data_IF_267191453624
#
_entry.id   IF_267191453624
#
_cell.length_a   1.000
_cell.length_b   1.000
_cell.length_c   1.000
_cell.angle_alpha   90.00
_cell.angle_beta   90.00
_cell.angle_gamma   90.00
#
_symmetry.space_group_name_H-M   'P 1'
#
loop_
_entity.id
_entity.type
_entity.pdbx_description
1 polymer ?
#
# COMPACT_ATOMS: atom_id res chain seq x y z
N UNK A 1 -3.29 12.08 18.14
CA UNK A 1 -4.02 13.08 17.12
C UNK A 1 -3.83 12.08 15.73
N UNK A 2 -5.22 12.12 14.83
CA UNK A 2 -4.84 11.84 13.63
C UNK A 2 -4.52 12.74 12.96
N UNK A 3 -3.59 13.46 12.14
CA UNK A 3 -3.29 14.51 10.97
C UNK A 3 -4.50 14.06 9.67
N UNK A 4 -5.03 14.49 8.94
CA UNK A 4 -5.13 14.62 7.75
C UNK A 4 -4.30 14.81 7.00
N UNK A 5 -3.69 14.18 5.85
CA UNK A 5 -2.31 14.77 4.95
C UNK A 5 -3.08 14.19 3.73
N UNK A 6 -4.24 15.06 2.90
CA UNK A 6 -4.21 14.95 1.26
C UNK A 6 -3.29 15.32 0.44
N UNK A 7 -2.34 15.75 0.89
CA UNK A 7 -0.99 15.94 -0.06
C UNK A 7 0.01 16.04 0.79
N UNK A 8 1.61 15.64 0.43
CA UNK A 8 2.36 15.23 1.01
C UNK A 8 3.28 17.24 0.89
N UNK A 9 2.99 17.54 0.00
CA UNK A 9 3.70 19.08 -0.30
C UNK A 9 3.14 20.28 1.07
N UNK A 10 2.01 19.99 1.49
CA UNK A 10 1.08 20.26 2.84
C UNK A 10 1.82 20.46 4.05
N UNK A 11 2.70 19.64 4.41
CA UNK A 11 3.17 19.34 5.11
C UNK A 11 4.27 20.57 6.39
N UNK A 12 4.03 20.28 7.18
CA UNK A 12 4.48 21.09 7.82
C UNK A 12 6.19 20.70 8.46
N UNK A 13 7.27 21.61 8.34
CA UNK A 13 8.74 21.51 8.53
C UNK A 13 9.14 20.18 9.95
N UNK A 14 7.72 20.15 10.59
CA UNK A 14 8.11 19.45 11.69
C UNK A 14 7.36 18.09 11.27
N UNK A 15 6.58 17.76 10.21
CA UNK A 15 5.72 16.76 10.12
C UNK A 15 7.44 15.95 9.11
N UNK A 16 7.52 16.85 8.25
CA UNK A 16 8.99 16.24 7.13
C UNK A 16 10.19 15.58 8.01
N UNK A 17 10.07 16.57 8.89
CA UNK A 17 11.39 16.12 10.21
C UNK A 17 10.57 14.71 10.50
N UNK A 18 10.16 14.31 11.18
CA UNK A 18 9.44 12.76 11.51
C UNK A 18 9.70 11.98 10.37
N UNK A 19 8.84 12.49 8.95
CA UNK A 19 9.14 10.84 8.03
C UNK A 19 10.79 10.76 7.60
N UNK A 20 11.49 11.93 7.54
CA UNK A 20 12.67 11.78 7.40
C UNK A 20 13.99 10.92 8.75
N UNK A 21 13.12 10.77 9.52
CA UNK A 21 13.74 10.34 11.03
C UNK A 21 12.29 8.55 11.32
N UNK A 22 11.69 8.43 10.70
CA UNK A 22 10.52 7.52 10.88
C UNK A 22 11.50 6.61 10.81
N UNK A 23 11.22 5.52 11.99
CA UNK A 23 11.91 3.56 11.46
C UNK A 23 10.81 2.86 10.93
N UNK A 24 9.57 2.95 10.65
CA UNK A 24 8.56 2.69 9.86
C UNK A 24 7.76 3.47 9.32
N UNK A 25 7.03 3.18 7.94
CA UNK A 25 5.45 3.29 6.83
C UNK A 25 4.93 2.02 7.28
N UNK A 26 3.49 2.18 7.77
CA UNK A 26 3.16 1.11 7.70
C UNK A 26 1.39 1.72 7.17
N UNK A 27 1.31 0.89 5.92
CA UNK A 27 -0.27 0.94 4.98
C UNK A 27 -1.04 -0.11 6.17
N UNK A 28 -2.12 0.72 6.36
CA UNK A 28 -3.04 0.08 6.91
C UNK A 28 -4.63 0.22 5.91
N UNK A 29 -5.17 -0.94 5.47
CA UNK A 29 -6.50 -0.70 4.83
C UNK A 29 -7.38 -0.58 6.29
N UNK A 30 -8.54 -0.09 6.12
CA UNK A 30 -9.11 0.52 7.25
C UNK A 30 -10.78 0.66 6.66
N UNK A 31 -11.67 0.53 7.37
CA UNK A 31 -13.54 1.05 7.39
C UNK A 31 -13.60 1.70 8.32
N UNK A 32 -14.31 3.02 8.15
CA UNK A 32 -14.83 3.47 9.12
C UNK A 32 -16.37 3.31 9.31
N UNK A 33 -16.89 2.70 10.52
CA UNK A 33 -18.55 2.62 10.71
C UNK A 33 -18.93 3.29 11.71
N UNK A 34 -19.62 4.32 11.76
CA UNK A 34 -20.08 4.37 13.40
C UNK A 34 -18.98 4.66 14.13
N UNK A 35 -18.27 5.66 13.92
CA UNK A 35 -17.45 6.25 14.40
C UNK A 35 -15.69 5.72 14.98
N UNK A 36 -15.86 4.00 14.55
CA UNK A 36 -15.48 3.39 14.80
C UNK A 36 -14.14 3.07 13.23
N UNK A 37 -13.03 2.67 13.87
CA UNK A 37 -11.83 2.63 12.88
C UNK A 37 -11.69 1.26 13.06
N UNK A 38 -11.90 0.26 11.72
CA UNK A 38 -11.57 -0.81 12.11
C UNK A 38 -10.50 -1.55 10.86
N UNK A 39 -9.45 -2.30 11.20
CA UNK A 39 -8.34 -2.49 9.90
C UNK A 39 -9.43 -3.62 9.15
N UNK A 40 -9.26 -3.59 7.81
CA UNK A 40 -10.29 -4.52 6.86
C UNK A 40 -8.99 -4.84 5.35
N UNK A 41 -10.21 -5.59 4.42
CA UNK A 41 -8.97 -6.36 3.62
C UNK A 41 -8.91 -5.41 2.70
N UNK A 42 -7.86 -5.15 1.84
CA UNK A 42 -7.66 -4.15 0.91
C UNK A 42 -8.92 -4.01 -0.33
N UNK A 43 -9.54 -4.89 -0.38
CA UNK A 43 -11.48 -5.11 -1.39
C UNK A 43 -12.14 -4.52 -0.85
N UNK A 44 -12.30 -4.50 0.69
CA UNK A 44 -12.89 -3.60 1.74
C UNK A 44 -12.46 -2.55 1.46
N UNK A 45 -11.39 -1.94 1.48
CA UNK A 45 -11.05 -0.79 1.71
C UNK A 45 -11.09 0.10 0.26
N UNK A 46 -10.93 -0.07 -0.69
CA UNK A 46 -11.39 -0.02 -1.79
C UNK A 46 -12.61 0.65 -2.23
N UNK A 47 -13.50 -0.64 -1.39
CA UNK A 47 -15.16 0.10 -1.90
C UNK A 47 -15.53 0.93 -0.83
N UNK A 48 -15.53 0.64 0.40
CA UNK A 48 -16.09 1.27 1.55
C UNK A 48 -15.09 2.03 2.36
N UNK A 49 -13.90 1.49 2.18
CA UNK A 49 -12.95 2.24 2.96
C UNK A 49 -12.43 3.51 2.65
N UNK A 50 -10.41 2.93 3.41
CA UNK A 50 -9.66 4.26 3.21
C UNK A 50 -8.10 3.61 3.72
N UNK A 51 -7.51 4.10 3.50
CA UNK A 51 -6.10 3.56 3.65
C UNK A 51 -5.19 4.46 4.44
N UNK A 52 -4.51 4.32 4.99
CA UNK A 52 -4.18 5.06 6.22
C UNK A 52 -2.43 4.74 6.31
N UNK A 53 -1.47 6.35 6.37
CA UNK A 53 0.08 5.61 7.02
C UNK A 53 0.13 5.33 8.07
N UNK A 54 0.62 4.97 9.13
CA UNK A 54 1.08 5.52 10.39
C UNK A 54 2.92 5.42 9.78
N UNK A 55 3.27 6.31 10.88
CA UNK A 55 4.82 6.39 10.68
C UNK A 55 5.13 6.49 12.29
N UNK A 56 5.95 5.48 12.60
CA UNK A 56 6.66 5.22 13.89
C UNK A 56 8.01 5.86 13.97
N UNK A 57 8.25 6.33 14.80
CA UNK A 57 9.55 6.98 15.30
C UNK A 57 10.11 6.26 16.82
N UNK A 58 10.94 5.71 16.19
CA UNK A 58 11.59 5.79 18.01
C UNK A 58 11.59 6.38 19.36
N UNK A 59 10.81 5.62 20.12
CA UNK A 59 11.41 6.93 21.39
C UNK A 59 10.20 7.82 21.17
N UNK A 60 9.46 7.62 19.78
CA UNK A 60 7.87 8.77 20.07
C UNK A 60 6.68 8.10 19.91
N UNK A 61 5.62 8.51 20.04
CA UNK A 61 4.17 8.29 20.11
C UNK A 61 3.76 8.04 18.53
N UNK A 62 3.45 7.05 17.64
CA UNK A 62 2.79 6.74 16.92
C UNK A 62 2.29 7.90 16.21
N UNK A 63 2.23 8.06 14.74
CA UNK A 63 1.81 9.06 13.72
C UNK A 63 0.92 8.83 13.18
N UNK A 64 -0.52 8.71 13.14
CA UNK A 64 -1.35 8.55 12.19
C UNK A 64 -1.93 9.49 10.89
N UNK A 65 -1.60 9.09 9.78
CA UNK A 65 -1.27 9.94 8.39
C UNK A 65 -2.73 9.05 7.46
N UNK A 66 -3.94 10.24 7.83
CA UNK A 66 -4.91 9.82 6.92
C UNK A 66 -4.78 9.88 5.35
N UNK A 67 -4.97 9.02 4.34
CA UNK A 67 -4.94 9.42 2.47
C UNK A 67 -6.01 9.09 2.57
N UNK A 68 -7.01 10.13 2.23
CA UNK A 68 -8.30 10.04 1.85
C UNK A 68 -8.63 10.05 -0.06
N UNK A 69 -9.60 9.39 -0.13
CA UNK A 69 -10.08 9.34 -1.97
C UNK A 69 -9.07 8.60 -2.86
N UNK A 70 -7.63 7.49 -1.72
CA UNK A 70 -7.14 7.23 -2.90
C UNK A 70 -7.25 5.48 -3.25
N UNK A 71 -7.32 5.06 -4.44
CA UNK A 71 -7.16 3.47 -4.80
C UNK A 71 -5.92 3.03 -4.15
N UNK A 72 -5.60 1.36 -4.19
CA UNK A 72 -4.58 0.92 -3.72
C UNK A 72 -3.26 1.30 -4.41
N UNK A 73 -3.78 1.16 -6.12
CA UNK A 73 -2.55 1.35 -7.00
C UNK A 73 -2.16 3.18 -7.12
N UNK A 74 -3.38 3.77 -7.46
CA UNK A 74 -3.30 5.07 -7.62
C UNK A 74 -2.45 5.83 -6.29
N UNK A 75 -2.81 5.78 -5.10
CA UNK A 75 -2.24 6.62 -3.99
C UNK A 75 -1.98 6.08 -3.01
N UNK A 76 -2.18 4.22 -2.37
CA UNK A 76 -1.93 4.16 -1.08
C UNK A 76 -0.59 3.27 -1.77
N UNK A 77 -0.33 3.08 -3.16
CA UNK A 77 1.22 2.35 -3.44
C UNK A 77 1.73 3.64 -3.34
N UNK A 78 1.53 5.08 -4.15
CA UNK A 78 2.10 6.25 -5.20
C UNK A 78 2.67 6.67 -3.50
N UNK A 79 1.82 6.55 -2.52
CA UNK A 79 2.28 7.25 -1.24
C UNK A 79 3.37 6.32 -0.45
N UNK A 80 3.14 5.42 -0.52
CA UNK A 80 4.48 4.67 -0.18
C UNK A 80 6.18 4.97 -0.88
N UNK A 81 5.43 4.96 -2.38
CA UNK A 81 6.89 5.44 -2.68
C UNK A 81 7.48 6.42 -2.74
N UNK A 82 6.60 7.60 -2.60
CA UNK A 82 7.03 9.04 -1.96
C UNK A 82 7.85 8.88 -0.64
N UNK A 83 7.07 8.04 0.24
CA UNK A 83 7.94 8.40 1.61
C UNK A 83 9.17 7.34 1.64
N UNK A 84 8.97 6.39 0.27
CA UNK A 84 10.47 5.57 0.56
C UNK A 84 11.41 6.70 0.22
N UNK A 85 11.17 7.54 -0.94
CA UNK A 85 12.21 8.47 -1.31
C UNK A 85 12.44 9.49 -0.06
N UNK A 86 11.67 9.74 0.53
CA UNK A 86 11.78 10.94 1.79
C UNK A 86 12.89 10.40 2.78
N UNK A 87 12.66 8.94 3.18
CA UNK A 87 13.55 7.87 3.78
C UNK A 87 13.56 6.40 3.66
N UNK A 88 14.62 6.68 2.66
CA UNK A 88 15.00 5.06 2.24
C UNK A 88 15.45 4.06 3.26
N UNK A 89 15.90 4.74 4.02
CA UNK A 89 16.18 3.42 5.52
C UNK A 89 15.09 3.04 6.42
N UNK A 90 14.08 3.71 6.02
CA UNK A 90 12.51 3.49 7.12
C UNK A 90 12.28 1.62 6.61
N UNK A 91 11.63 0.94 7.37
CA UNK A 91 11.10 -0.32 6.54
C UNK A 91 9.39 0.27 6.42
N UNK A 92 9.13 -0.51 5.39
CA UNK A 92 7.76 -0.23 5.25
C UNK A 92 6.88 -1.78 4.96
N UNK A 93 5.67 -1.26 5.38
CA UNK A 93 4.56 -2.72 6.07
C UNK A 93 3.29 -2.34 5.73
N UNK A 94 2.68 -2.97 5.20
CA UNK A 94 1.42 -3.77 4.55
C UNK A 94 0.61 -4.24 6.04
N UNK A 95 -0.51 -3.38 6.66
CA UNK A 95 -1.54 -4.08 7.91
C UNK A 95 -2.79 -4.77 7.02
N UNK A 96 -3.36 -5.27 7.25
CA UNK A 96 -4.89 -5.66 6.68
C UNK A 96 -5.38 -6.04 8.01
N UNK A 97 -6.92 -6.72 7.63
CA UNK A 97 -7.32 -7.58 8.76
C UNK A 97 -6.52 -9.04 9.06
N UNK A 98 -5.89 -9.84 7.54
CA UNK A 98 -5.49 -11.18 7.53
C UNK A 98 -3.99 -10.92 8.43
N UNK A 99 -3.88 -9.60 8.89
CA UNK A 99 -2.42 -9.40 9.39
C UNK A 99 -1.54 -8.26 8.70
N UNK A 100 -0.09 -8.91 9.59
CA UNK A 100 0.82 -8.10 8.50
C UNK A 100 2.35 -8.27 8.28
N UNK A 101 2.68 -7.80 6.98
CA UNK A 101 3.80 -8.33 6.34
C UNK A 101 4.80 -6.95 5.62
N UNK A 102 5.92 -7.24 5.40
CA UNK A 102 7.11 -6.40 4.92
C UNK A 102 6.82 -5.95 4.04
N UNK A 103 6.67 -4.64 3.46
CA UNK A 103 6.75 -4.37 1.89
C UNK A 103 8.42 -4.55 1.64
N UNK A 104 8.47 -5.48 1.00
CA UNK A 104 10.14 -5.71 0.17
C UNK A 104 10.08 -5.28 -1.12
N UNK A 105 11.15 -4.79 -1.61
CA UNK A 105 12.08 -4.63 -2.72
C UNK A 105 12.16 -3.17 -2.99
N UNK A 106 12.02 -2.73 -4.55
CA UNK A 106 12.60 -1.44 -4.96
C UNK A 106 11.09 -0.73 -5.29
N UNK A 107 10.44 -1.47 -5.79
CA UNK A 107 9.06 -1.00 -5.75
C UNK A 107 8.38 -1.36 -5.00
N UNK A 108 7.27 -0.04 -4.08
CA UNK A 108 6.27 -0.49 -3.24
C UNK A 108 5.20 -1.04 -3.36
N UNK A 109 4.69 -0.64 -4.69
CA UNK A 109 3.47 -1.78 -5.36
C UNK A 109 3.60 -3.14 -5.27
N UNK A 110 4.70 -3.27 -6.27
CA UNK A 110 5.24 -4.77 -6.12
C UNK A 110 5.49 -5.38 -4.90
N UNK A 111 6.21 -4.83 -3.98
CA UNK A 111 6.12 -5.48 -2.75
C UNK A 111 5.22 -5.52 -1.83
N UNK A 112 3.98 -4.90 -1.97
CA UNK A 112 3.25 -4.89 -1.51
C UNK A 112 1.78 -5.96 -1.67
N UNK A 113 1.84 -6.01 -3.18
CA UNK A 113 1.33 -7.19 -3.74
C UNK A 113 1.92 -8.62 -3.43
N UNK A 114 3.11 -8.34 -3.18
CA UNK A 114 3.92 -9.95 -2.48
C UNK A 114 3.77 -10.19 -1.07
N UNK A 115 3.83 -8.61 0.10
CA UNK A 115 3.50 -8.50 0.99
C UNK A 115 1.94 -9.20 1.78
N UNK A 116 0.94 -9.12 0.58
CA UNK A 116 -0.36 -9.03 0.92
C UNK A 116 -0.93 -10.53 0.19
N UNK A 117 0.17 -11.41 -1.14
CA UNK A 117 -0.23 -12.52 -0.83
C UNK A 117 0.25 -13.68 0.44
N UNK A 118 1.26 -12.94 1.02
CA UNK A 118 1.80 -13.71 1.92
C UNK A 118 1.34 -13.86 3.25
N UNK A 119 0.08 -12.98 3.06
CA UNK A 119 -0.10 -12.87 4.17
C UNK A 119 -1.89 -14.14 4.23
N UNK A 120 -2.33 -14.45 3.17
CA UNK A 120 -2.98 -15.87 2.73
C UNK A 120 -2.60 -17.10 3.06
N UNK A 121 -2.79 -17.35 4.46
CA UNK A 121 -2.14 -18.58 5.15
C UNK A 121 -3.11 -19.92 5.26
N UNK A 122 -4.20 -19.81 4.70
CA UNK A 122 -5.49 -20.45 4.94
C UNK A 122 -5.50 -21.13 3.41
N UNK A 123 -4.11 -21.99 2.78
CA UNK A 123 -3.96 -23.45 2.07
C UNK A 123 -4.79 -23.01 1.09
N UNK A 124 -4.97 -21.55 0.88
CA UNK A 124 -5.70 -21.45 -0.60
C UNK A 124 -4.51 -21.18 -1.74
N UNK A 125 -3.90 -22.21 -1.97
CA UNK A 125 -2.93 -22.33 -3.10
C UNK A 125 -3.05 -21.12 -4.51
N UNK A 126 -4.09 -20.56 -4.21
CA UNK A 126 -5.04 -19.77 -5.07
C UNK A 126 -5.59 -18.49 -5.30
N UNK A 127 -5.16 -17.97 -4.25
CA UNK A 127 -5.23 -16.62 -3.80
C UNK A 127 -4.80 -15.72 -5.25
N UNK A 128 -5.84 -14.47 -5.62
CA UNK A 128 -5.65 -13.86 -6.53
C UNK A 128 -4.50 -13.26 -6.42
N UNK A 129 -4.27 -12.82 -5.27
CA UNK A 129 -2.78 -11.95 -4.88
C UNK A 129 -1.42 -12.85 -5.37
N UNK A 130 -1.89 -14.04 -5.04
CA UNK A 130 -0.34 -15.13 -4.75
C UNK A 130 -0.84 -15.35 -6.46
N UNK A 131 -1.30 -15.16 -6.83
CA UNK A 131 -1.58 -15.95 -8.92
C UNK A 131 -0.45 -14.47 -9.21
N UNK A 132 -0.46 -13.21 -8.66
CA UNK A 132 -0.46 -11.84 -9.09
C UNK A 132 0.96 -11.88 -8.86
N UNK A 133 1.18 -12.18 -7.51
CA UNK A 133 2.85 -12.13 -6.91
C UNK A 133 4.08 -13.16 -7.65
N UNK A 134 3.19 -14.11 -8.03
CA UNK A 134 4.26 -15.35 -8.92
C UNK A 134 4.21 -14.57 -10.29
N UNK A 135 3.30 -14.33 -11.14
CA UNK A 135 3.21 -13.05 -12.36
C UNK A 135 4.28 -12.26 -12.33
N UNK A 136 4.73 -11.26 -11.32
CA UNK A 136 5.80 -10.57 -11.23
C UNK A 136 6.71 -11.32 -10.89
N UNK A 137 7.24 -11.86 -10.30
CA UNK A 137 8.47 -13.13 -9.80
C UNK A 137 8.87 -13.15 -11.15
N UNK A 138 7.86 -14.09 -11.95
CA UNK A 138 8.15 -13.96 -13.65
C UNK A 138 8.58 -13.19 -14.28
N UNK A 139 8.02 -12.11 -14.54
CA UNK A 139 8.46 -11.36 -15.10
C UNK A 139 9.43 -10.37 -14.10
N UNK A 140 10.01 -10.36 -13.08
CA UNK A 140 11.24 -9.91 -12.83
C UNK A 140 12.46 -10.89 -13.29
N UNK A 141 12.16 -11.95 -13.19
CA UNK A 141 12.99 -13.29 -13.15
C UNK A 141 13.89 -13.33 -14.64
N UNK A 142 13.15 -13.05 -15.68
CA UNK A 142 12.80 -13.07 -17.09
C UNK A 142 13.59 -11.21 -17.30
N UNK A 143 13.68 -10.39 -17.01
CA UNK A 143 13.46 -9.10 -16.89
C UNK A 143 12.30 -8.61 -18.19
N UNK A 144 10.97 -8.82 -17.73
CA UNK A 144 10.10 -8.21 -18.67
C UNK A 144 9.12 -7.25 -18.13
N UNK A 145 8.47 -6.29 -18.75
CA UNK A 145 7.68 -5.59 -17.98
C UNK A 145 6.34 -6.83 -17.55
N UNK A 146 6.06 -5.93 -16.23
CA UNK A 146 5.13 -6.62 -15.69
C UNK A 146 4.19 -5.85 -16.26
N UNK A 147 3.33 -6.69 -17.36
CA UNK A 147 2.28 -5.96 -17.66
C UNK A 147 0.55 -6.38 -17.07
N UNK A 148 -0.18 -5.27 -16.38
CA UNK A 148 -1.42 -6.05 -15.75
C UNK A 148 -2.57 -6.11 -16.60
N UNK A 149 -2.28 -5.49 -18.03
CA UNK A 149 -3.70 -5.41 -19.04
C UNK A 149 -3.78 -6.43 -19.84
N UNK A 150 -2.77 -7.65 -19.74
CA UNK A 150 -2.64 -9.26 -20.52
C UNK A 150 -3.44 -9.97 -19.91
N UNK A 151 -4.64 -9.97 -18.98
CA UNK A 151 -5.49 -11.27 -19.17
C UNK A 151 -5.77 -11.40 -17.47
N UNK A 152 -5.61 -10.65 -16.48
CA UNK A 152 -5.76 -10.91 -14.72
C UNK A 152 -7.09 -10.01 -14.78
N UNK A 153 -8.17 -10.12 -15.76
CA UNK A 153 -9.10 -9.29 -15.34
C UNK A 153 -9.97 -9.88 -14.24
N UNK A 154 -10.16 -10.91 -13.96
CA UNK A 154 -10.61 -11.85 -13.26
C UNK A 154 -10.07 -11.41 -11.75
N UNK A 155 -9.44 -11.32 -11.38
CA UNK A 155 -8.30 -11.14 -10.21
C UNK A 155 -8.43 -9.64 -9.48
N UNK A 156 -8.34 -8.56 -10.77
CA UNK A 156 -8.45 -7.49 -10.60
C UNK A 156 -9.36 -6.38 -11.56
N UNK A 157 -10.94 -6.83 -11.38
CA UNK A 157 -11.69 -5.61 -12.44
C UNK A 157 -11.50 -4.19 -11.51
N UNK A 158 -10.52 -3.76 -10.58
CA UNK A 158 -10.05 -2.80 -10.13
C UNK A 158 -8.74 -2.04 -10.47
N UNK A 159 -7.77 -3.11 -10.38
CA UNK A 159 -6.39 -2.35 -10.71
C UNK A 159 -6.23 -2.01 -12.28
N UNK A 160 -6.60 -3.12 -13.48
CA UNK A 160 -7.12 -2.69 -14.73
C UNK A 160 -7.46 -1.80 -15.48
N UNK A 161 -7.86 -1.00 -14.66
CA UNK A 161 -8.96 0.70 -15.11
C UNK A 161 -8.43 1.91 -15.12
N UNK A 162 -6.57 1.52 -14.47
CA UNK A 162 -5.63 2.86 -14.96
C UNK A 162 -4.18 2.35 -15.12
N UNK A 163 -4.55 1.68 -16.11
CA UNK A 163 -3.29 1.65 -17.74
C UNK A 163 -3.74 2.63 -18.78
N UNK A 164 -4.66 3.33 -18.73
CA UNK A 164 -4.90 3.79 -20.00
C UNK A 164 -3.91 4.92 -19.88
N UNK A 165 -2.89 5.18 -21.30
CA UNK A 165 -2.06 6.18 -21.19
C UNK A 165 -3.08 6.84 -21.57
N UNK A 166 -2.60 8.44 -20.73
CA UNK A 166 -3.02 9.58 -21.28
C UNK A 166 -3.06 9.93 -22.71
N UNK A 167 -3.81 9.24 -23.42
CA UNK A 167 -4.09 9.07 -24.60
C UNK A 167 -3.88 10.78 -25.19
N UNK A 168 -3.07 11.28 -25.43
CA UNK A 168 -2.85 13.22 -25.52
C UNK A 168 -4.26 14.03 -25.65
#
# INVERSE_FOLDING_TARGET
MTYFITELDKLSHAEIDDLKHASDFTLEAEICRLSQHRVTSIEAAEQDGRFVVHVTRDGRPDRRWLFQDVTFAEGAAVTLWNLKQINPTAKMWLSCEDGRAEIVGPDPLRGAIKARAAMNNDGARFSAWAAVAMYIDKCDTHGRKVDFDAGLDHVFWQIARYFEPLSA
#
